data_IF_583743761950
#
_entry.id   IF_583743761950
#
_cell.length_a   1.000
_cell.length_b   1.000
_cell.length_c   1.000
_cell.angle_alpha   90.00
_cell.angle_beta   90.00
_cell.angle_gamma   90.00
#
_symmetry.space_group_name_H-M   'P 1'
#
loop_
_entity.id
_entity.type
_entity.pdbx_description
1 polymer ?
#
# COMPACT_ATOMS: atom_id res chain seq x y z
N UNK A 1 21.14 -11.69 7.08
CA UNK A 1 20.52 -10.77 6.28
C UNK A 1 20.76 -10.77 4.68
N UNK A 2 19.85 -10.36 3.91
CA UNK A 2 20.00 -10.42 2.61
C UNK A 2 21.13 -9.13 2.61
N UNK A 3 21.88 -9.27 1.33
CA UNK A 3 22.84 -8.10 1.10
C UNK A 3 22.07 -7.65 -0.04
N UNK A 4 22.84 -6.56 -0.57
CA UNK A 4 22.34 -5.70 -1.21
C UNK A 4 22.38 -6.26 -2.95
N UNK A 5 23.65 -7.22 -3.06
CA UNK A 5 23.74 -7.83 -4.29
C UNK A 5 22.31 -8.93 -4.47
N UNK A 6 22.41 -9.80 -3.82
CA UNK A 6 21.49 -10.48 -3.66
C UNK A 6 20.10 -10.15 -3.99
N UNK A 7 19.67 -9.02 -3.62
CA UNK A 7 18.01 -8.21 -3.85
C UNK A 7 18.13 -7.65 -5.32
N UNK A 8 19.11 -7.09 -5.80
CA UNK A 8 19.65 -6.30 -6.80
C UNK A 8 19.62 -8.16 -8.28
N UNK A 9 19.90 -9.04 -7.48
CA UNK A 9 19.91 -10.32 -8.59
C UNK A 9 18.02 -10.42 -8.45
N UNK A 10 17.69 -10.75 -7.35
CA UNK A 10 16.49 -10.83 -7.42
C UNK A 10 15.50 -10.18 -7.74
N UNK A 11 15.44 -8.82 -7.63
CA UNK A 11 15.13 -8.00 -8.66
C UNK A 11 15.55 -7.80 -10.34
N UNK A 12 16.60 -7.89 -10.88
CA UNK A 12 16.85 -8.29 -11.96
C UNK A 12 16.25 -9.92 -12.72
N UNK A 13 16.03 -11.07 -11.92
CA UNK A 13 15.57 -12.05 -11.71
C UNK A 13 14.23 -11.92 -12.44
N UNK A 14 13.48 -10.84 -11.57
CA UNK A 14 12.22 -10.47 -11.59
C UNK A 14 11.57 -9.56 -12.63
N UNK A 15 12.44 -8.91 -13.19
CA UNK A 15 11.58 -7.96 -14.43
C UNK A 15 12.35 -9.22 -15.46
N UNK A 16 13.45 -10.04 -15.82
CA UNK A 16 13.50 -10.96 -16.72
C UNK A 16 12.19 -11.58 -16.55
N UNK A 17 11.78 -12.45 -15.61
CA UNK A 17 10.83 -13.17 -15.74
C UNK A 17 9.31 -12.28 -16.27
N UNK A 18 9.05 -11.13 -16.58
CA UNK A 18 8.50 -10.25 -16.30
C UNK A 18 8.10 -10.22 -18.20
N UNK A 19 9.53 -9.86 -18.36
CA UNK A 19 9.68 -9.85 -20.02
C UNK A 19 9.37 -11.29 -20.81
N UNK A 20 10.09 -12.16 -19.93
CA UNK A 20 10.10 -13.94 -20.69
C UNK A 20 8.87 -14.48 -21.15
N UNK A 21 8.31 -14.40 -19.71
CA UNK A 21 6.64 -15.27 -19.13
C UNK A 21 6.07 -14.55 -20.22
N UNK A 22 5.19 -15.02 -21.25
CA UNK A 22 3.88 -14.76 -21.67
C UNK A 22 3.06 -14.11 -21.55
N UNK A 23 2.72 -15.20 -19.93
CA UNK A 23 1.45 -14.31 -18.81
C UNK A 23 1.93 -13.41 -18.37
N UNK A 24 3.11 -13.56 -17.71
CA UNK A 24 3.22 -11.94 -16.94
C UNK A 24 3.53 -10.94 -17.85
N UNK A 25 3.99 -11.02 -18.65
CA UNK A 25 4.14 -9.62 -19.89
C UNK A 25 2.82 -9.35 -19.93
N UNK A 26 1.42 -10.39 -20.56
CA UNK A 26 0.23 -9.92 -20.75
C UNK A 26 -0.37 -9.03 -19.71
N UNK A 27 -0.53 -10.20 -18.60
CA UNK A 27 -1.31 -9.17 -17.14
C UNK A 27 -0.45 -7.74 -16.94
N UNK A 28 0.88 -7.76 -16.95
CA UNK A 28 1.65 -6.66 -16.81
C UNK A 28 1.09 -5.52 -18.12
N UNK A 29 1.00 -5.38 -18.71
CA UNK A 29 0.24 -4.77 -19.75
C UNK A 29 -1.04 -4.09 -19.24
N UNK A 30 -1.75 -4.90 -19.09
CA UNK A 30 -2.97 -4.55 -18.93
C UNK A 30 -2.78 -4.04 -17.28
N UNK A 31 -2.03 -5.04 -16.66
CA UNK A 31 -2.50 -4.19 -15.31
C UNK A 31 -1.89 -2.31 -15.45
N UNK A 32 -0.95 -2.33 -16.19
CA UNK A 32 -0.05 -0.67 -16.09
C UNK A 32 -1.34 -0.11 -17.53
N UNK A 33 -1.56 -0.63 -18.23
CA UNK A 33 -2.97 0.26 -18.98
C UNK A 33 -3.91 -0.07 -18.27
N UNK A 34 -4.47 -0.33 -16.90
CA UNK A 34 -5.69 -0.06 -16.00
C UNK A 34 -5.20 0.54 -15.10
N UNK A 35 -3.60 1.07 -14.82
CA UNK A 35 -3.43 1.87 -13.98
C UNK A 35 -3.94 3.45 -13.88
N UNK A 36 -4.38 4.05 -12.94
CA UNK A 36 -5.28 5.38 -12.73
C UNK A 36 -4.84 6.24 -11.35
N UNK A 37 -4.80 7.10 -11.86
CA UNK A 37 -4.14 8.06 -10.90
C UNK A 37 -5.19 9.16 -10.13
N UNK A 38 -5.41 9.06 -9.00
CA UNK A 38 -6.74 9.76 -8.40
C UNK A 38 -6.13 11.05 -7.81
N UNK A 39 -6.81 12.24 -7.99
CA UNK A 39 -6.37 13.38 -7.77
C UNK A 39 -7.13 13.50 -6.01
N UNK A 40 -6.59 14.61 -5.50
CA UNK A 40 -7.32 15.09 -3.99
C UNK A 40 -8.92 14.89 -4.06
N UNK A 41 -10.28 14.64 -4.19
CA UNK A 41 -11.27 14.67 -4.30
C UNK A 41 -11.66 15.44 -2.89
N UNK A 42 -12.05 16.97 -2.94
CA UNK A 42 -13.12 17.80 -1.85
C UNK A 42 -14.22 18.43 -2.43
N UNK A 43 -14.98 17.24 -1.78
CA UNK A 43 -16.55 17.83 -2.47
C UNK A 43 -17.54 17.40 -0.98
N UNK A 44 -18.14 18.12 -0.57
CA UNK A 44 -18.78 18.07 0.77
C UNK A 44 -20.35 17.23 -0.06
N UNK A 45 -20.63 17.05 -0.94
CA UNK A 45 -21.98 15.96 -1.11
C UNK A 45 -21.20 14.52 -1.34
N UNK A 46 -20.38 14.43 -0.97
CA UNK A 46 -19.42 12.92 -1.15
C UNK A 46 -20.27 11.53 -0.55
N UNK A 47 -21.09 12.05 0.79
CA UNK A 47 -21.99 11.39 1.82
C UNK A 47 -22.80 10.68 0.99
N UNK A 48 -23.75 11.27 0.43
CA UNK A 48 -24.50 10.26 -0.12
C UNK A 48 -24.54 9.43 -1.42
N UNK A 49 -22.87 10.25 -2.63
CA UNK A 49 -22.58 9.21 -3.17
C UNK A 49 -21.59 7.77 -2.82
N UNK A 50 -21.40 8.23 -1.86
CA UNK A 50 -20.30 6.73 -0.91
C UNK A 50 -21.92 6.10 0.02
N UNK A 51 -23.02 6.49 0.26
CA UNK A 51 -23.83 6.04 1.29
C UNK A 51 -24.04 4.43 0.53
N UNK A 52 -23.67 4.70 -0.90
CA UNK A 52 -24.24 3.21 -1.79
C UNK A 52 -23.25 2.31 -1.78
N UNK A 53 -21.69 2.71 -1.25
CA UNK A 53 -20.73 1.76 -1.23
C UNK A 53 -20.70 1.27 0.37
N UNK A 54 -21.61 1.30 1.10
CA UNK A 54 -21.47 0.70 2.31
C UNK A 54 -22.07 -0.90 2.38
N UNK A 55 -21.69 -1.72 2.63
CA UNK A 55 -21.65 -3.30 2.16
C UNK A 55 -21.38 -4.35 3.09
N UNK A 56 -20.80 -3.64 4.48
CA UNK A 56 -21.07 -4.60 5.45
C UNK A 56 -21.31 -4.00 6.57
N UNK A 57 -22.24 -4.56 7.82
CA UNK A 57 -22.82 -4.47 9.12
C UNK A 57 -21.35 -3.63 10.09
N UNK A 58 -20.40 -4.28 9.93
CA UNK A 58 -19.68 -3.64 10.63
C UNK A 58 -17.89 -4.14 9.80
N UNK A 59 -16.96 -3.11 9.85
CA UNK A 59 -15.23 -3.63 9.32
C UNK A 59 -14.58 -4.39 10.52
N UNK A 60 -14.49 -5.66 9.94
CA UNK A 60 -12.98 -6.32 11.12
C UNK A 60 -11.75 -5.63 11.01
N UNK A 61 -11.06 -5.22 11.78
CA UNK A 61 -9.74 -4.51 11.87
C UNK A 61 -8.71 -5.36 13.02
N UNK A 62 -7.77 -6.16 12.32
CA UNK A 62 -6.82 -6.50 12.63
C UNK A 62 -5.53 -6.33 12.22
N UNK A 63 -4.57 -6.47 13.63
CA UNK A 63 -3.09 -5.96 13.48
C UNK A 63 -2.06 -7.88 13.30
N UNK A 64 -1.21 -8.10 12.34
CA UNK A 64 -0.60 -8.91 12.34
C UNK A 64 1.05 -8.88 12.35
N UNK A 65 1.49 -9.63 12.52
CA UNK A 65 2.82 -9.54 12.58
C UNK A 65 3.40 -10.36 10.94
N UNK A 66 2.85 -9.51 9.88
CA UNK A 66 3.36 -10.78 8.94
C UNK A 66 4.11 -9.20 7.84
N UNK A 67 4.20 -10.03 6.64
CA UNK A 67 4.55 -9.04 5.68
C UNK A 67 3.03 -8.68 4.57
N UNK A 68 3.38 -7.89 3.77
CA UNK A 68 2.10 -7.07 2.75
C UNK A 68 1.36 -8.35 2.40
N UNK A 69 2.65 -9.31 0.92
CA UNK A 69 1.69 -9.91 0.54
C UNK A 69 1.50 -11.11 1.26
N UNK A 70 2.23 -11.77 1.92
CA UNK A 70 2.19 -13.19 3.06
C UNK A 70 0.31 -12.53 4.14
N UNK A 71 0.25 -11.61 4.01
CA UNK A 71 -0.85 -10.92 4.93
C UNK A 71 -2.09 -10.85 3.59
N UNK A 72 -1.92 -10.43 2.81
CA UNK A 72 -2.90 -10.54 1.63
C UNK A 72 -3.39 -12.02 1.58
N UNK A 73 -2.60 -13.12 1.38
CA UNK A 73 -2.90 -13.65 0.50
C UNK A 73 -3.64 -15.07 0.94
N UNK A 74 -3.62 -14.73 2.77
CA UNK A 74 -4.70 -15.30 3.60
C UNK A 74 -5.88 -15.22 3.22
N UNK A 75 -6.29 -13.79 3.00
CA UNK A 75 -7.84 -13.30 2.56
C UNK A 75 -8.29 -14.03 1.01
N UNK A 76 -6.78 -14.19 0.39
CA UNK A 76 -7.57 -14.37 -1.33
C UNK A 76 -8.09 -16.16 -1.06
N UNK A 77 -7.33 -16.61 -0.16
CA UNK A 77 -7.69 -18.32 -0.20
C UNK A 77 -9.36 -18.98 -0.49
N UNK A 78 -10.10 -18.31 -0.04
CA UNK A 78 -11.23 -19.01 -0.12
C UNK A 78 -12.35 -19.18 -1.54
N UNK A 79 -11.63 -18.94 -2.35
CA UNK A 79 -12.71 -19.38 -3.83
C UNK A 79 -13.56 -18.63 -4.16
N UNK A 80 -13.87 -17.46 -3.56
CA UNK A 80 -15.13 -16.63 -3.54
C UNK A 80 -14.59 -15.73 -4.95
N UNK A 81 -14.33 -15.66 -5.77
CA UNK A 81 -14.36 -14.88 -7.27
C UNK A 81 -14.94 -13.19 -6.94
N UNK A 82 -15.79 -12.95 -5.87
CA UNK A 82 -16.53 -11.93 -5.41
C UNK A 82 -15.08 -10.99 -4.05
N UNK A 83 -14.29 -11.77 -3.56
CA UNK A 83 -13.20 -10.62 -3.04
C UNK A 83 -12.32 -10.57 -3.64
N UNK A 84 -12.40 -8.48 -3.50
CA UNK A 84 -11.15 -7.65 -3.81
C UNK A 84 -10.50 -7.50 -2.74
N UNK A 85 -8.89 -7.81 -2.63
CA UNK A 85 -8.07 -7.66 -1.72
C UNK A 85 -6.67 -6.29 -2.58
N UNK A 86 -6.82 -5.39 -1.82
CA UNK A 86 -6.01 -4.39 -1.52
C UNK A 86 -4.70 -4.10 -0.96
N UNK A 87 -3.92 -3.72 -1.72
CA UNK A 87 -2.61 -3.58 -0.28
C UNK A 87 -1.88 -2.05 -0.92
N UNK A 88 -2.00 -1.41 0.13
CA UNK A 88 -0.59 -0.12 0.51
C UNK A 88 0.41 -0.40 0.07
N UNK A 89 1.09 0.32 -0.96
CA UNK A 89 2.49 0.58 -0.88
C UNK A 89 2.60 1.46 -0.60
N UNK A 90 3.71 1.46 0.21
CA UNK A 90 4.68 3.08 0.83
C UNK A 90 5.36 3.37 0.04
N UNK A 91 5.04 4.37 -0.74
CA UNK A 91 5.44 4.57 -2.07
C UNK A 91 6.79 5.80 -1.92
N UNK A 92 7.44 5.62 -2.42
CA UNK A 92 8.42 6.84 -2.42
C UNK A 92 7.85 8.10 -3.72
N UNK A 93 7.73 9.07 -2.93
CA UNK A 93 6.98 10.14 -3.59
C UNK A 93 7.61 10.66 -5.23
N UNK A 94 8.61 10.62 -5.37
CA UNK A 94 9.56 10.92 -6.68
C UNK A 94 10.36 10.06 -7.71
N UNK A 95 10.59 8.74 -7.02
CA UNK A 95 11.02 7.91 -7.87
C UNK A 95 10.17 6.61 -7.77
N UNK A 96 9.61 5.55 -8.88
CA UNK A 96 9.19 4.55 -8.64
C UNK A 96 9.35 3.69 -8.51
N UNK A 97 8.85 2.62 -7.52
CA UNK A 97 9.46 1.73 -6.58
C UNK A 97 10.95 1.70 -5.79
N UNK A 98 10.77 3.52 -5.23
CA UNK A 98 11.96 3.38 -4.57
C UNK A 98 13.28 3.05 -4.98
N UNK A 99 14.07 2.26 -3.96
CA UNK A 99 15.83 2.41 -4.23
C UNK A 99 15.75 0.48 -4.74
N UNK A 100 14.80 0.26 -5.62
CA UNK A 100 14.59 -1.40 -5.68
C UNK A 100 15.64 -1.88 -6.50
N UNK A 101 16.58 -1.01 -7.60
CA UNK A 101 17.48 -1.27 -8.42
C UNK A 101 18.78 -1.66 -7.40
N UNK A 102 18.53 -0.67 -6.94
CA UNK A 102 19.81 -0.69 -5.94
C UNK A 102 19.99 -1.46 -4.24
N UNK A 103 19.09 -2.35 -4.29
CA UNK A 103 19.22 -3.62 -3.28
C UNK A 103 18.48 -2.92 -1.72
N UNK A 104 17.98 -1.51 -2.20
CA UNK A 104 17.12 -1.46 -0.83
C UNK A 104 16.36 -2.14 -0.04
N UNK A 105 15.66 -2.05 1.02
CA UNK A 105 14.91 -3.39 1.71
C UNK A 105 13.66 -2.87 2.34
N UNK A 106 12.52 -1.29 1.66
CA UNK A 106 11.46 -0.88 2.29
C UNK A 106 10.52 -1.88 1.87
N UNK A 107 9.46 -1.15 2.47
CA UNK A 107 8.15 -2.28 1.81
C UNK A 107 7.88 -1.93 0.16
N UNK A 108 7.95 -0.97 -0.60
CA UNK A 108 7.77 -1.07 -1.61
C UNK A 108 8.95 -1.32 -2.29
N UNK A 109 10.38 -1.60 -2.18
CA UNK A 109 10.57 -2.27 -2.67
C UNK A 109 11.02 -4.04 -2.60
N UNK A 110 10.60 -4.40 -1.53
CA UNK A 110 10.20 -5.52 -1.48
C UNK A 110 8.50 -5.98 -2.59
N UNK A 111 7.37 -5.39 -2.27
CA UNK A 111 6.38 -5.55 -3.63
C UNK A 111 6.92 -5.50 -4.52
N UNK A 112 7.82 -4.45 -5.40
CA UNK A 112 8.20 -4.69 -6.60
C UNK A 112 9.14 -5.63 -6.58
N UNK A 113 9.76 -6.62 -6.13
CA UNK A 113 10.66 -7.64 -6.27
C UNK A 113 10.20 -9.01 -6.36
N UNK A 114 8.57 -9.14 -5.55
CA UNK A 114 7.98 -10.03 -5.28
C UNK A 114 7.11 -10.18 -6.45
N UNK A 115 6.58 -9.11 -7.47
CA UNK A 115 5.37 -8.82 -8.45
C UNK A 115 5.74 -8.31 -9.79
N UNK A 116 4.58 -7.96 -10.43
CA UNK A 116 4.81 -6.96 -11.65
C UNK A 116 4.64 -5.93 -11.29
N UNK A 117 4.53 -5.33 -9.96
CA UNK A 117 3.98 -3.73 -10.06
C UNK A 117 5.33 -2.68 -10.37
N UNK A 118 6.19 -3.17 -10.16
CA UNK A 118 7.70 -2.13 -10.59
C UNK A 118 7.16 -1.42 -12.46
N UNK A 119 7.21 -2.37 -13.21
CA UNK A 119 6.79 -1.63 -14.46
C UNK A 119 5.59 -1.12 -14.59
N UNK A 120 4.39 -1.20 -13.82
CA UNK A 120 3.20 -0.52 -13.51
C UNK A 120 3.03 0.41 -13.18
N UNK A 121 4.08 0.92 -12.13
CA UNK A 121 4.19 2.46 -11.46
C UNK A 121 5.02 3.40 -12.91
N UNK A 122 5.26 2.70 -14.07
CA UNK A 122 5.75 3.32 -15.00
C UNK A 122 4.36 4.07 -15.97
N UNK A 123 3.34 3.51 -15.74
CA UNK A 123 2.17 4.18 -16.15
C UNK A 123 2.34 5.82 -16.66
N UNK A 124 2.38 5.90 -18.11
CA UNK A 124 2.30 7.02 -18.16
C UNK A 124 1.73 8.19 -17.37
N UNK A 125 -0.47 7.97 -17.48
CA UNK A 125 -0.68 8.68 -16.05
C UNK A 125 0.21 8.64 -14.71
N UNK A 126 0.56 7.89 -13.79
CA UNK A 126 1.30 7.94 -12.97
C UNK A 126 2.67 8.43 -12.78
N UNK A 127 3.50 8.17 -14.09
CA UNK A 127 4.69 9.52 -13.80
C UNK A 127 4.35 10.59 -14.21
N UNK A 128 3.36 11.16 -14.75
CA UNK A 128 2.90 12.65 -15.07
C UNK A 128 1.90 13.08 -13.89
N UNK A 129 0.96 12.51 -13.09
CA UNK A 129 0.51 13.47 -12.39
C UNK A 129 0.06 12.91 -11.02
N UNK A 130 1.26 11.82 -10.56
CA UNK A 130 1.99 11.15 -9.68
C UNK A 130 3.53 11.58 -9.46
N UNK A 131 3.70 10.77 -9.56
CA UNK A 131 5.78 11.20 -9.56
C UNK A 131 6.09 13.20 -9.72
N UNK A 132 5.78 13.09 -11.36
CA UNK A 132 6.59 14.33 -11.72
C UNK A 132 5.66 15.69 -11.28
N UNK A 133 4.16 15.38 -10.41
CA UNK A 133 3.91 16.74 -9.54
C UNK A 133 4.08 16.19 -8.23
N UNK A 134 4.50 15.17 -7.35
CA UNK A 134 5.63 14.96 -6.38
C UNK A 134 6.89 15.75 -6.20
N UNK A 135 7.68 15.52 -7.64
CA UNK A 135 8.60 16.06 -7.83
C UNK A 135 9.06 17.86 -7.56
N UNK A 136 7.93 18.37 -7.97
CA UNK A 136 7.55 19.60 -8.56
C UNK A 136 7.32 20.27 -6.94
N UNK A 137 7.27 19.39 -5.57
CA UNK A 137 7.06 19.78 -3.88
C UNK A 137 8.44 19.80 -3.41
N UNK A 138 8.28 21.24 -2.60
CA UNK A 138 9.73 21.32 -1.94
C UNK A 138 9.32 20.90 0.02
N UNK A 139 7.71 20.30 0.30
CA UNK A 139 7.26 20.77 1.46
C UNK A 139 7.36 19.37 2.17
N UNK A 140 8.79 18.17 1.45
CA UNK A 140 8.19 17.00 2.10
C UNK A 140 7.30 16.27 2.66
N UNK A 141 5.92 16.93 2.88
CA UNK A 141 4.93 16.19 2.94
C UNK A 141 3.69 15.72 1.62
N UNK A 142 4.23 16.03 0.58
CA UNK A 142 3.52 15.15 -0.60
C UNK A 142 2.00 15.70 -0.45
N UNK A 143 1.47 14.68 -1.30
CA UNK A 143 0.60 14.81 -1.57
C UNK A 143 -0.57 13.85 -1.08
N UNK A 144 -2.22 13.87 -1.31
CA UNK A 144 -3.03 12.61 -0.65
C UNK A 144 -3.39 11.76 -2.00
N UNK A 145 -3.12 12.07 -3.55
CA UNK A 145 -3.19 11.21 -4.51
C UNK A 145 -2.94 10.02 -4.35
N UNK A 146 -3.22 9.30 -5.06
CA UNK A 146 -3.17 8.16 -4.87
C UNK A 146 -3.73 7.14 -6.39
N UNK A 147 -2.19 6.41 -6.18
CA UNK A 147 -2.11 5.52 -8.15
C UNK A 147 -2.76 4.34 -7.12
N UNK A 148 -4.05 3.97 -7.96
CA UNK A 148 -4.82 2.61 -8.05
C UNK A 148 -4.18 1.54 -9.13
N UNK A 149 -3.35 0.47 -9.19
CA UNK A 149 -3.36 -0.02 -10.49
C UNK A 149 -3.41 -1.54 -9.74
N UNK A 150 -4.41 -2.02 -10.70
CA UNK A 150 -5.55 -3.15 -10.03
C UNK A 150 -4.70 -4.94 -11.41
N UNK A 151 -5.30 -5.70 -10.61
CA UNK A 151 -4.28 -6.80 -10.77
C UNK A 151 -2.85 -7.19 -10.53
N UNK A 152 -2.68 -6.86 -9.78
CA UNK A 152 -1.05 -7.07 -9.53
C UNK A 152 -0.67 -8.62 -9.51
N UNK A 153 0.21 -9.34 -10.24
CA UNK A 153 0.34 -10.35 -9.83
C UNK A 153 1.46 -10.51 -9.15
N UNK A 154 1.68 -11.61 -8.11
CA UNK A 154 2.41 -11.40 -7.36
C UNK A 154 2.77 -13.17 -7.50
N UNK A 155 4.48 -13.26 -7.64
CA UNK A 155 4.61 -14.50 -8.29
C UNK A 155 6.09 -15.36 -7.71
N UNK A 156 6.45 -14.58 -6.57
CA UNK A 156 7.62 -14.48 -5.45
C UNK A 156 7.10 -14.40 -3.76
N UNK A 157 7.78 -15.27 -3.32
CA UNK A 157 7.40 -14.73 -1.94
C UNK A 157 7.70 -13.69 -0.76
N UNK A 158 7.63 -13.72 0.29
CA UNK A 158 8.57 -12.42 1.02
C UNK A 158 9.12 -13.08 1.81
N UNK A 159 10.26 -13.94 1.71
CA UNK A 159 11.61 -14.45 2.13
C UNK A 159 12.43 -12.80 2.14
N UNK A 160 13.13 -12.91 2.98
CA UNK A 160 14.31 -11.64 2.55
C UNK A 160 15.18 -11.46 1.19
N UNK A 161 15.46 -12.96 0.59
CA UNK A 161 15.56 -12.91 -0.97
C UNK A 161 14.54 -13.72 -1.29
N UNK A 162 13.55 -13.00 -2.14
CA UNK A 162 12.44 -13.65 -2.52
C UNK A 162 12.55 -14.74 -3.75
N UNK A 163 11.81 -15.89 -3.45
CA UNK A 163 12.32 -17.39 -4.03
C UNK A 163 10.59 -17.35 -5.16
N UNK A 164 11.03 -17.58 -6.07
CA UNK A 164 9.90 -17.90 -7.01
C UNK A 164 8.42 -18.95 -6.69
N UNK A 165 7.65 -18.64 -6.10
CA UNK A 165 6.18 -19.36 -6.20
C UNK A 165 5.80 -20.54 -7.27
N UNK A 166 5.61 -21.44 -6.52
CA UNK A 166 5.09 -22.39 -8.24
C UNK A 166 4.05 -21.33 -8.84
N UNK A 167 3.87 -22.18 -10.39
CA UNK A 167 2.34 -21.19 -10.92
C UNK A 167 1.18 -21.22 -10.19
N UNK A 168 0.95 -22.25 -9.98
CA UNK A 168 -0.32 -22.34 -8.88
C UNK A 168 -0.58 -22.08 -7.58
N UNK A 169 0.64 -20.97 -7.04
CA UNK A 169 0.73 -20.37 -5.92
C UNK A 169 0.59 -19.06 -6.29
N UNK A 170 0.71 -18.47 -7.57
CA UNK A 170 0.93 -16.97 -7.83
C UNK A 170 -1.09 -16.59 -7.18
N UNK A 171 -0.59 -14.80 -7.07
CA UNK A 171 -2.41 -14.79 -6.43
C UNK A 171 -1.98 -12.90 -7.25
N UNK A 172 -3.43 -12.85 -7.41
CA UNK A 172 -3.22 -11.41 -8.10
C UNK A 172 -3.75 -10.26 -6.65
N UNK A 173 -3.45 -9.18 -6.21
CA UNK A 173 -3.91 -7.83 -5.62
C UNK A 173 -4.02 -6.91 -6.64
N UNK A 174 -4.56 -5.48 -5.65
CA UNK A 174 -4.75 -4.82 -6.03
C UNK A 174 -3.87 -3.92 -5.35
N UNK A 175 -3.05 -2.69 -5.86
CA UNK A 175 -2.60 -1.95 -5.18
C UNK A 175 -2.50 -0.47 -5.06
N UNK A 176 -2.61 0.19 -4.08
CA UNK A 176 -3.13 1.48 -3.85
C UNK A 176 -1.37 2.05 -3.45
N UNK A 177 -0.99 3.04 -4.49
CA UNK A 177 0.08 3.54 -4.29
C UNK A 177 0.27 4.99 -3.58
N UNK A 178 0.59 5.12 -2.50
CA UNK A 178 0.57 6.45 -1.85
C UNK A 178 1.55 6.81 -0.97
N UNK A 179 2.49 7.81 -1.18
CA UNK A 179 3.51 8.38 -0.05
C UNK A 179 3.15 8.83 1.48
N UNK A 180 3.80 9.08 2.08
CA UNK A 180 3.38 8.98 3.70
C UNK A 180 3.94 10.65 3.58
N UNK A 181 4.26 11.80 4.22
CA UNK A 181 4.88 12.80 4.75
C UNK A 181 6.32 12.11 5.11
N UNK A 182 7.54 12.98 4.65
CA UNK A 182 8.50 12.58 4.95
C UNK A 182 9.23 13.57 6.08
N UNK A 183 9.31 13.37 7.10
CA UNK A 183 10.00 13.64 8.41
C UNK A 183 11.34 13.27 8.60
N UNK A 184 12.39 12.86 7.76
CA UNK A 184 13.74 12.72 7.86
C UNK A 184 14.55 14.01 7.76
N UNK A 185 13.90 14.97 7.26
CA UNK A 185 14.59 16.36 7.00
C UNK A 185 13.25 17.10 7.87
N UNK A 186 14.13 18.45 8.33
CA UNK A 186 13.39 19.41 9.03
C UNK A 186 12.11 19.49 8.76
N UNK A 187 10.53 19.67 9.03
CA UNK A 187 9.58 19.81 8.53
C UNK A 187 9.05 20.83 9.65
N UNK A 188 8.40 21.87 8.65
CA UNK A 188 7.68 22.70 10.32
C UNK A 188 6.17 22.66 10.20
N UNK A 189 5.61 21.07 10.73
CA UNK A 189 4.48 21.18 11.10
C UNK A 189 4.18 20.36 12.56
N UNK A 190 2.60 20.76 12.87
CA UNK A 190 1.85 20.44 14.59
C UNK A 190 2.18 19.38 14.48
N UNK A 191 2.37 17.94 15.33
CA UNK A 191 1.50 17.14 15.91
C UNK A 191 -0.01 16.73 15.36
N UNK A 192 -0.97 17.68 15.81
CA UNK A 192 -2.35 18.29 15.07
C UNK A 192 -2.35 18.31 13.81
N UNK A 193 -1.51 18.96 13.14
CA UNK A 193 -1.93 19.22 11.43
C UNK A 193 -0.96 17.59 11.13
N UNK A 194 -0.21 17.21 11.28
CA UNK A 194 0.41 16.27 11.00
C UNK A 194 -0.82 15.30 10.99
N UNK A 195 -1.39 15.09 12.04
CA UNK A 195 -2.30 14.02 12.12
C UNK A 195 -3.76 14.08 11.50
N UNK A 196 -4.28 15.67 10.92
CA UNK A 196 -5.14 15.92 10.10
C UNK A 196 -4.77 15.56 9.22
N UNK A 197 -3.14 15.86 7.80
CA UNK A 197 -2.76 15.27 7.19
C UNK A 197 -2.90 13.58 6.88
N UNK A 198 -2.25 12.95 7.96
CA UNK A 198 -2.69 11.73 7.49
C UNK A 198 -4.15 11.08 7.41
N UNK A 199 -5.28 11.83 8.29
CA UNK A 199 -6.28 11.39 8.07
C UNK A 199 -7.57 11.60 6.84
N UNK A 200 -6.51 12.87 6.05
CA UNK A 200 -6.98 13.11 4.77
C UNK A 200 -6.74 12.35 3.83
N UNK A 201 -5.26 11.59 4.11
CA UNK A 201 -4.37 10.91 3.21
C UNK A 201 -5.34 9.33 3.62
N UNK A 202 -5.33 8.53 4.88
CA UNK A 202 -6.05 7.97 4.49
C UNK A 202 -7.54 7.44 4.35
N UNK A 203 -8.47 8.86 4.09
CA UNK A 203 -9.30 8.98 3.98
C UNK A 203 -9.77 8.51 2.11
N UNK A 204 -8.43 9.18 1.36
CA UNK A 204 -8.26 9.01 -0.08
C UNK A 204 -7.99 7.58 -0.21
N UNK A 205 -7.10 7.38 0.27
CA UNK A 205 -6.82 5.65 -0.21
C UNK A 205 -7.84 4.79 0.34
N UNK A 206 -8.91 4.99 1.83
CA UNK A 206 -9.74 4.35 1.67
C UNK A 206 -10.90 4.55 0.36
N UNK A 207 -11.36 5.49 -0.38
CA UNK A 207 -12.75 5.81 -1.02
C UNK A 207 -11.85 5.46 -2.21
N UNK A 208 -10.42 5.48 -2.44
CA UNK A 208 -10.09 4.73 -4.18
C UNK A 208 -10.12 3.37 -3.58
N UNK A 209 -10.18 2.88 -2.47
CA UNK A 209 -10.84 1.21 -2.20
C UNK A 209 -11.69 1.06 -2.47
N UNK A 210 -12.68 1.91 -2.12
CA UNK A 210 -14.23 2.02 -1.82
C UNK A 210 -14.56 1.92 -3.55
N UNK A 211 -14.20 2.68 -4.64
CA UNK A 211 -14.50 3.28 -6.23
C UNK A 211 -14.27 1.33 -6.55
N UNK A 212 -13.18 0.92 -6.36
CA UNK A 212 -13.06 -0.33 -7.30
C UNK A 212 -13.46 -1.27 -6.02
N UNK A 213 -14.36 -1.39 -5.06
CA UNK A 213 -15.12 -2.52 -4.72
C UNK A 213 -14.44 -3.60 -3.67
N UNK A 214 -13.37 -2.99 -3.34
CA UNK A 214 -12.51 -3.74 -2.24
C UNK A 214 -13.02 -4.09 -1.41
N UNK A 215 -12.98 -5.25 -0.67
CA UNK A 215 -13.66 -5.83 0.52
C UNK A 215 -12.54 -6.11 1.67
N UNK A 216 -11.42 -6.04 1.13
CA UNK A 216 -10.54 -6.56 1.83
C UNK A 216 -9.14 -5.50 1.79
N UNK A 217 -9.05 -4.68 2.49
CA UNK A 217 -7.28 -3.94 2.61
C UNK A 217 -6.47 -4.27 3.29
N UNK A 218 -5.58 -4.30 3.00
CA UNK A 218 -3.87 -4.66 3.70
C UNK A 218 -3.45 -3.15 3.92
N UNK A 219 -3.12 -2.75 4.98
CA UNK A 219 -2.61 -1.92 5.58
C UNK A 219 -1.24 -2.05 6.40
N UNK A 220 -0.56 -1.36 6.84
CA UNK A 220 0.96 -1.52 7.71
C UNK A 220 1.19 -0.15 8.43
N UNK A 221 2.45 0.21 9.06
CA UNK A 221 2.68 1.25 9.71
C UNK A 221 3.35 2.17 9.00
N UNK A 222 2.28 2.78 7.78
CA UNK A 222 2.25 3.99 6.93
C UNK A 222 3.63 4.57 7.12
N UNK A 223 4.55 4.97 6.27
CA UNK A 223 5.37 6.44 6.73
C UNK A 223 6.19 6.08 8.13
N UNK A 224 5.95 4.98 8.89
CA UNK A 224 6.97 4.95 10.15
C UNK A 224 8.15 4.21 10.34
N UNK A 225 8.36 4.18 9.04
CA UNK A 225 10.29 3.28 8.58
C UNK A 225 11.20 4.84 8.51
N UNK A 226 11.63 4.22 7.23
CA UNK A 226 12.30 5.14 6.53
C UNK A 226 11.73 6.94 6.42
N UNK A 227 10.63 7.01 6.45
CA UNK A 227 10.34 8.99 6.29
C UNK A 227 9.79 9.11 7.96
N UNK A 228 10.20 8.69 9.06
CA UNK A 228 10.38 8.75 10.47
C UNK A 228 8.93 8.92 10.80
N UNK A 229 7.77 8.61 10.43
CA UNK A 229 6.11 9.29 11.09
C UNK A 229 6.41 8.70 12.52
N UNK A 230 6.03 9.75 13.78
CA UNK A 230 5.05 9.17 15.01
C UNK A 230 4.09 7.35 14.90
N UNK A 231 4.85 6.63 15.16
CA UNK A 231 3.79 5.49 15.11
C UNK A 231 2.79 5.65 15.13
N UNK A 232 2.07 6.25 17.10
CA UNK A 232 1.10 6.35 17.91
C UNK A 232 0.05 6.90 16.94
N UNK A 233 0.59 8.39 16.65
CA UNK A 233 0.05 9.71 15.88
C UNK A 233 -0.40 8.28 14.54
N UNK A 234 0.16 8.10 13.84
CA UNK A 234 -0.06 7.38 12.19
C UNK A 234 -1.35 6.04 12.29
N UNK A 235 -1.19 5.31 13.93
CA UNK A 235 -1.93 4.27 14.18
C UNK A 235 -3.71 4.71 14.43
N UNK A 236 -3.10 6.04 15.89
CA UNK A 236 -4.45 6.60 15.95
C UNK A 236 -5.19 7.46 15.33
N UNK A 237 -4.53 8.48 13.93
CA UNK A 237 -4.83 8.51 12.71
C UNK A 237 -5.62 7.40 11.73
N UNK A 238 -5.60 6.56 11.39
CA UNK A 238 -6.17 5.16 10.81
C UNK A 238 -7.16 4.79 11.68
N UNK A 239 -7.20 4.91 13.15
CA UNK A 239 -8.04 4.21 14.11
C UNK A 239 -9.42 5.15 14.06
N UNK A 240 -9.19 6.46 14.10
CA UNK A 240 -10.53 7.84 13.96
C UNK A 240 -10.89 7.81 12.47
N UNK A 241 -10.02 7.20 11.37
CA UNK A 241 -10.72 7.87 10.14
C UNK A 241 -11.31 6.27 10.12
N UNK A 242 -11.23 4.87 10.41
CA UNK A 242 -12.00 3.84 10.18
C UNK A 242 -13.24 3.95 10.74
N UNK A 243 -13.78 4.80 11.98
CA UNK A 243 -14.38 4.63 12.91
C UNK A 243 -15.79 5.66 12.51
N UNK A 244 -14.92 6.60 11.28
CA UNK A 244 -16.26 7.55 10.92
C UNK A 244 -17.20 6.65 10.40
N UNK A 245 -18.38 7.07 10.21
CA UNK A 245 -19.45 6.54 9.89
C UNK A 245 -19.37 5.79 8.44
N UNK A 246 -18.86 6.54 7.40
CA UNK A 246 -18.53 6.15 6.03
C UNK A 246 -17.50 4.81 5.74
N UNK A 247 -16.61 4.77 6.69
CA UNK A 247 -15.54 3.72 6.48
C UNK A 247 -15.50 2.81 7.27
N UNK A 248 -16.40 3.07 8.37
CA UNK A 248 -16.59 1.06 9.46
C UNK A 248 -17.61 0.45 8.65
N UNK A 249 -18.23 1.15 7.89
CA UNK A 249 -18.85 -0.33 7.13
C UNK A 249 -18.46 -0.15 5.93
N UNK A 250 -17.51 0.51 5.11
CA UNK A 250 -16.79 -0.09 3.99
C UNK A 250 -16.14 -1.04 3.38
N UNK A 251 -15.62 -2.09 4.24
CA UNK A 251 -15.02 -2.74 4.17
C UNK A 251 -15.32 -3.85 5.09
N UNK A 252 -15.29 -5.40 4.51
CA UNK A 252 -14.90 -6.68 5.51
C UNK A 252 -14.08 -6.61 6.49
N UNK A 253 -13.03 -6.21 6.27
CA UNK A 253 -11.78 -6.30 6.69
C UNK A 253 -10.47 -5.42 6.30
N UNK A 254 -9.97 -5.10 7.53
CA UNK A 254 -8.97 -4.11 7.12
C UNK A 254 -7.73 -4.84 8.30
N UNK A 255 -6.48 -4.93 7.52
CA UNK A 255 -5.59 -5.37 8.14
C UNK A 255 -4.35 -4.64 7.79
N UNK A 256 -3.75 -4.53 9.16
CA UNK A 256 -2.31 -3.78 9.58
C UNK A 256 -1.44 -5.33 9.34
N UNK A 257 -0.80 -5.21 8.34
CA UNK A 257 0.22 -6.11 7.71
C UNK A 257 1.96 -5.53 8.69
N UNK A 258 2.50 -5.85 10.17
CA UNK A 258 3.87 -4.89 10.49
C UNK A 258 4.07 -6.27 10.72
N UNK A 259 5.57 -5.95 10.54
CA UNK A 259 6.76 -6.23 11.05
C UNK A 259 7.04 -6.70 12.28
N UNK A 260 7.03 -7.51 12.82
CA UNK A 260 7.22 -7.50 13.97
C UNK A 260 9.00 -8.24 14.62
N UNK A 261 10.09 -7.25 15.69
CA UNK A 261 11.13 -7.36 15.74
C UNK A 261 11.73 -7.70 17.36
N UNK A 262 10.58 -8.06 17.45
CA UNK A 262 10.25 -8.16 19.43
C UNK A 262 10.38 -7.05 20.36
N UNK A 263 10.42 -5.62 19.75
CA UNK A 263 10.64 -4.88 20.69
C UNK A 263 9.23 -4.32 21.31
N UNK A 264 9.30 -4.31 22.77
CA UNK A 264 8.05 -3.52 22.97
C UNK A 264 7.78 -1.90 22.42
N UNK A 265 8.64 -1.17 22.05
CA UNK A 265 8.29 -0.03 21.44
C UNK A 265 8.32 -0.19 20.01
N UNK A 266 8.39 -1.16 19.27
CA UNK A 266 8.35 -1.93 17.73
C UNK A 266 6.68 -1.24 16.80
N UNK A 267 6.89 -0.97 16.07
CA UNK A 267 5.17 -0.86 15.17
C UNK A 267 3.95 -1.83 15.44
N UNK A 268 4.69 -2.77 15.40
CA UNK A 268 3.74 -3.76 15.66
C UNK A 268 3.02 -3.74 16.97
N UNK A 269 3.51 -3.33 17.73
CA UNK A 269 3.53 -2.95 19.60
C UNK A 269 2.64 -1.97 19.64
N UNK A 270 2.83 -0.60 18.97
CA UNK A 270 2.27 0.46 18.73
C UNK A 270 0.93 0.10 18.08
N UNK A 271 0.90 -0.12 17.39
CA UNK A 271 0.04 -0.52 16.40
C UNK A 271 -1.78 -1.60 17.17
N UNK A 272 -0.58 -2.61 17.73
CA UNK A 272 -1.46 -3.67 18.32
C UNK A 272 -2.54 -2.74 19.63
N UNK A 273 -1.55 -2.25 19.95
CA UNK A 273 -2.20 -1.02 21.29
C UNK A 273 -3.33 -0.40 21.07
N UNK A 274 -3.12 0.84 19.80
CA UNK A 274 -4.23 1.23 19.14
C UNK A 274 -4.98 1.03 18.62
N UNK A 275 -5.08 -0.14 17.59
CA UNK A 275 -5.91 -0.17 17.13
C UNK A 275 -7.05 -1.99 17.52
N UNK A 276 -6.21 -2.40 18.76
CA UNK A 276 -6.71 -3.56 19.51
C UNK A 276 -7.03 -3.59 20.68
N UNK A 277 -7.63 -1.81 21.20
CA UNK A 277 -8.28 -1.80 22.24
C UNK A 277 -10.11 -1.81 22.07
N UNK A 278 -10.45 -2.02 21.25
CA UNK A 278 -12.28 -2.38 20.78
C UNK A 278 -12.71 -3.66 21.41
#
# INVERSE_FOLDING_TARGET
MANAHQLIDCFNDTMHRIQTDPFLRAETMKSKADTVVYPVFWDNNQAAYFAKWLYFDSCDVEVVADTTFSAARKYLRNGNEKKRVAVLNFANPHYAGGGVEHGAMAQEECLCRSSNLYPCLFAPCAQAEYYQFNRNRSDHLFTDRVVYTPDVVVFKDDQPVPQLLPREQWFRVDVLTCAAPYLGEPVHITPSDLKALFKSRIREICRVAMEHQVTTVVLGAFGCGAFRNPPELVARAFCEVLQEELYKHSFSKVVFAIKSNGRPDDNYNLFSKVLGQE
#
